data_IF_627283054294
#
_entry.id   IF_627283054294
#
_cell.length_a   1.000
_cell.length_b   1.000
_cell.length_c   1.000
_cell.angle_alpha   90.00
_cell.angle_beta   90.00
_cell.angle_gamma   90.00
#
_symmetry.space_group_name_H-M   'P 1'
#
loop_
_entity.id
_entity.type
_entity.pdbx_description
1 polymer ?
#
# COMPACT_ATOMS: atom_id res chain seq x y z
N UNK A 1 -77.80 -39.31 39.43
CA UNK A 1 -76.68 -39.34 40.46
C UNK A 1 -75.27 -39.64 39.43
N UNK A 2 -74.69 -39.04 39.04
CA UNK A 2 -73.63 -38.14 39.74
C UNK A 2 -73.17 -37.02 38.53
N UNK A 3 -73.94 -36.13 38.67
CA UNK A 3 -73.50 -34.88 38.58
C UNK A 3 -72.21 -33.80 39.10
N UNK A 4 -72.40 -34.32 40.34
CA UNK A 4 -71.35 -33.80 41.00
C UNK A 4 -70.16 -34.47 41.53
N UNK A 5 -69.53 -35.54 40.92
CA UNK A 5 -68.32 -35.91 40.75
C UNK A 5 -68.09 -35.47 39.18
N UNK A 6 -68.78 -35.39 38.37
CA UNK A 6 -68.94 -35.42 37.03
C UNK A 6 -68.00 -33.75 37.42
N UNK A 7 -69.06 -32.79 38.00
CA UNK A 7 -68.62 -31.38 38.05
C UNK A 7 -66.92 -30.94 39.04
N UNK A 8 -66.80 -32.24 40.21
CA UNK A 8 -65.64 -31.83 41.01
C UNK A 8 -64.01 -32.47 39.53
N UNK A 9 -64.52 -33.49 38.99
CA UNK A 9 -63.54 -34.17 38.12
C UNK A 9 -62.83 -32.43 37.33
N UNK A 10 -63.53 -31.95 36.86
CA UNK A 10 -63.52 -30.82 35.83
C UNK A 10 -62.93 -29.38 36.47
N UNK A 11 -63.48 -29.35 37.90
CA UNK A 11 -63.00 -28.44 38.09
C UNK A 11 -61.20 -28.93 38.74
N UNK A 12 -60.64 -29.62 39.08
CA UNK A 12 -59.41 -30.86 39.51
C UNK A 12 -58.62 -30.22 38.05
N UNK A 13 -59.33 -30.46 37.25
CA UNK A 13 -58.25 -30.86 36.32
C UNK A 13 -58.15 -29.36 35.35
N UNK A 14 -59.09 -28.32 35.39
CA UNK A 14 -59.19 -27.06 35.08
C UNK A 14 -57.94 -26.42 36.04
N UNK A 15 -57.75 -26.43 37.50
CA UNK A 15 -56.76 -26.41 38.61
C UNK A 15 -55.48 -26.96 38.28
N UNK A 16 -55.18 -28.29 37.77
CA UNK A 16 -54.11 -28.77 37.50
C UNK A 16 -53.42 -27.87 35.86
N UNK A 17 -54.64 -27.54 34.85
CA UNK A 17 -53.93 -27.00 33.68
C UNK A 17 -53.99 -25.86 33.75
N UNK A 18 -54.07 -25.06 34.73
CA UNK A 18 -54.06 -23.37 35.17
C UNK A 18 -52.24 -23.35 36.26
N UNK A 19 -52.26 -24.43 37.01
CA UNK A 19 -50.82 -24.56 37.82
C UNK A 19 -50.03 -25.13 36.61
N UNK A 20 -50.04 -25.95 35.35
CA UNK A 20 -48.92 -26.21 34.51
C UNK A 20 -49.04 -24.33 33.72
N UNK A 21 -49.41 -24.17 33.69
CA UNK A 21 -49.25 -22.51 32.70
C UNK A 21 -48.62 -21.65 33.52
N UNK A 22 -48.73 -21.43 34.84
CA UNK A 22 -48.17 -20.85 35.34
C UNK A 22 -46.57 -21.16 35.79
N UNK A 23 -46.55 -22.56 35.62
CA UNK A 23 -45.36 -22.96 35.96
C UNK A 23 -44.17 -22.72 34.84
N UNK A 24 -45.30 -22.67 33.61
CA UNK A 24 -44.47 -22.80 31.89
C UNK A 24 -44.62 -21.38 32.30
N UNK A 25 -45.02 -20.05 32.68
CA UNK A 25 -45.18 -18.97 32.60
C UNK A 25 -43.65 -18.16 33.66
N UNK A 26 -43.94 -18.83 34.69
CA UNK A 26 -42.07 -18.36 35.49
C UNK A 26 -41.28 -19.05 34.72
N UNK A 27 -40.98 -20.32 34.06
CA UNK A 27 -40.26 -20.84 33.41
C UNK A 27 -39.83 -19.71 32.50
N UNK A 28 -40.62 -19.04 31.78
CA UNK A 28 -40.40 -18.18 30.91
C UNK A 28 -39.74 -16.91 31.30
N UNK A 29 -40.13 -16.48 32.28
CA UNK A 29 -39.91 -15.26 33.22
C UNK A 29 -38.71 -15.43 33.61
N UNK A 30 -38.21 -16.26 33.76
CA UNK A 30 -37.10 -16.44 34.38
C UNK A 30 -35.76 -16.45 33.32
N UNK A 31 -36.25 -17.20 32.13
CA UNK A 31 -35.43 -17.03 31.01
C UNK A 31 -34.90 -15.46 30.88
N UNK A 32 -36.59 -14.87 30.53
CA UNK A 32 -36.05 -13.92 30.32
C UNK A 32 -35.39 -12.46 30.99
N UNK A 33 -35.16 -12.96 32.36
CA UNK A 33 -34.80 -12.01 33.37
C UNK A 33 -33.23 -12.24 32.79
N UNK A 34 -32.87 -13.45 32.97
CA UNK A 34 -31.27 -14.13 32.65
C UNK A 34 -30.90 -13.24 30.71
N UNK A 35 -31.71 -13.64 30.20
CA UNK A 35 -31.53 -12.76 28.96
C UNK A 35 -31.10 -11.42 28.75
N UNK A 36 -32.39 -10.50 29.60
CA UNK A 36 -32.08 -9.07 29.89
C UNK A 36 -30.74 -8.08 30.47
N UNK A 37 -30.49 -9.47 31.30
CA UNK A 37 -28.95 -9.61 32.49
C UNK A 37 -27.98 -9.53 31.52
N UNK A 38 -28.14 -10.47 30.31
CA UNK A 38 -26.81 -10.95 29.42
C UNK A 38 -26.42 -9.59 28.29
N UNK A 39 -28.19 -9.21 28.07
CA UNK A 39 -27.98 -8.06 27.02
C UNK A 39 -27.73 -7.00 27.73
N UNK A 40 -27.98 -6.57 29.03
CA UNK A 40 -27.11 -5.34 29.43
C UNK A 40 -25.68 -5.63 29.77
N UNK A 41 -25.19 -6.26 30.19
CA UNK A 41 -23.65 -6.12 30.38
C UNK A 41 -22.87 -6.27 28.49
N UNK A 42 -24.28 -7.00 27.80
CA UNK A 42 -23.15 -6.60 26.27
C UNK A 42 -23.18 -5.49 25.98
N UNK A 43 -24.54 -4.70 26.46
CA UNK A 43 -24.56 -3.29 25.99
C UNK A 43 -23.43 -2.10 27.02
N UNK A 44 -23.08 -3.31 28.15
CA UNK A 44 -22.10 -2.06 28.89
C UNK A 44 -20.59 -2.63 28.25
N UNK A 45 -20.32 -3.32 27.74
CA UNK A 45 -19.10 -3.69 26.73
C UNK A 45 -19.01 -3.07 25.64
N UNK A 46 -20.43 -2.86 24.75
CA UNK A 46 -19.99 -2.31 24.06
C UNK A 46 -20.10 -0.58 24.10
N UNK A 47 -20.50 -0.37 24.75
CA UNK A 47 -20.61 1.35 25.21
C UNK A 47 -19.06 1.50 25.71
N UNK A 48 -18.20 0.41 26.08
CA UNK A 48 -16.91 0.65 26.58
C UNK A 48 -16.00 1.02 25.42
N UNK A 49 -16.48 -0.39 24.72
CA UNK A 49 -15.44 -0.41 23.13
C UNK A 49 -16.00 0.73 22.43
N UNK A 50 -16.97 1.31 22.31
CA UNK A 50 -17.23 3.03 21.71
C UNK A 50 -16.53 3.72 22.30
N UNK A 51 -16.00 3.96 23.50
CA UNK A 51 -15.60 4.69 23.73
C UNK A 51 -13.89 4.61 24.43
N UNK A 52 -13.47 3.78 23.79
CA UNK A 52 -11.89 3.51 23.79
C UNK A 52 -11.42 3.44 21.95
N UNK A 53 -12.57 3.15 21.12
CA UNK A 53 -12.05 3.31 19.86
C UNK A 53 -12.71 5.15 19.38
N UNK A 54 -13.07 5.88 20.16
CA UNK A 54 -13.28 7.09 20.00
C UNK A 54 -12.19 8.08 20.43
N UNK A 55 -11.25 7.82 21.61
CA UNK A 55 -10.05 7.79 21.99
C UNK A 55 -9.30 8.14 20.85
N UNK A 56 -9.14 6.27 20.54
CA UNK A 56 -7.92 6.15 19.62
C UNK A 56 -8.62 6.81 18.39
N UNK A 57 -9.50 7.42 18.07
CA UNK A 57 -10.00 8.21 17.02
C UNK A 57 -8.98 9.68 16.92
N UNK A 58 -9.18 10.04 18.36
CA UNK A 58 -9.00 11.31 18.27
C UNK A 58 -7.31 11.46 18.55
N UNK A 59 -6.94 10.33 18.69
CA UNK A 59 -4.90 10.89 18.91
C UNK A 59 -5.01 10.28 17.41
N UNK A 60 -5.59 9.36 16.59
CA UNK A 60 -5.26 9.25 15.13
C UNK A 60 -5.10 10.23 14.66
N UNK A 61 -6.35 11.55 15.01
CA UNK A 61 -6.78 12.51 14.18
C UNK A 61 -5.85 13.31 15.07
N UNK A 62 -4.94 14.04 16.31
CA UNK A 62 -4.39 14.92 16.58
C UNK A 62 -2.73 14.60 15.80
N UNK A 63 -2.60 13.16 15.39
CA UNK A 63 -1.48 12.44 14.58
C UNK A 63 -1.06 12.92 12.99
N UNK A 64 -2.84 12.91 12.57
CA UNK A 64 -2.84 13.71 11.15
C UNK A 64 -3.23 14.76 11.21
N UNK A 65 -3.20 15.68 11.91
CA UNK A 65 -3.25 17.47 12.05
C UNK A 65 -1.53 17.79 12.29
N UNK A 66 -0.69 17.28 13.52
CA UNK A 66 0.24 17.11 13.47
C UNK A 66 1.43 17.26 12.31
N UNK A 67 0.81 15.99 11.55
CA UNK A 67 1.80 15.87 10.11
C UNK A 67 1.01 16.60 9.10
N UNK A 68 -0.01 17.41 8.75
CA UNK A 68 -0.41 18.54 8.35
C UNK A 68 0.24 19.68 8.39
N UNK A 69 0.97 19.65 9.38
CA UNK A 69 1.92 20.95 9.63
C UNK A 69 3.64 21.06 9.46
N UNK A 70 3.55 19.51 9.79
CA UNK A 70 4.82 18.78 8.92
C UNK A 70 5.22 19.23 7.43
N UNK A 71 3.71 18.45 6.64
CA UNK A 71 3.95 18.77 5.40
C UNK A 71 3.85 20.05 4.50
N UNK A 72 3.13 21.08 5.68
CA UNK A 72 3.03 22.37 5.29
C UNK A 72 4.79 22.93 5.03
N UNK A 73 5.36 22.47 5.81
CA UNK A 73 7.27 22.94 6.16
C UNK A 73 7.96 22.44 4.51
N UNK A 74 7.61 21.43 4.38
CA UNK A 74 8.22 21.04 2.75
C UNK A 74 8.43 21.61 2.01
N UNK A 75 7.58 22.91 1.19
CA UNK A 75 7.64 23.54 -0.09
C UNK A 75 8.69 24.63 0.42
N UNK A 76 8.64 25.41 1.70
CA UNK A 76 9.77 26.15 2.45
C UNK A 76 11.24 25.56 2.19
N UNK A 77 10.92 24.53 2.90
CA UNK A 77 12.85 23.80 2.74
C UNK A 77 13.17 23.40 1.14
N UNK A 78 12.56 22.58 0.37
CA UNK A 78 12.89 22.84 -0.74
C UNK A 78 13.20 24.16 -1.58
N UNK A 79 12.72 25.71 -1.44
CA UNK A 79 13.23 26.41 -1.50
C UNK A 79 14.42 26.95 -0.85
N UNK A 80 14.57 27.06 0.24
CA UNK A 80 15.52 27.10 0.69
C UNK A 80 16.84 25.81 0.01
N UNK A 81 16.36 24.86 0.03
CA UNK A 81 17.61 23.95 -0.59
C UNK A 81 18.22 24.52 -1.51
N UNK A 82 17.21 24.81 -2.92
CA UNK A 82 17.34 25.12 -4.30
C UNK A 82 18.30 26.18 -3.97
N UNK A 83 17.89 27.31 -3.30
CA UNK A 83 19.07 28.75 -2.99
C UNK A 83 20.04 28.03 -2.91
N UNK A 84 20.66 27.51 -1.35
CA UNK A 84 21.48 26.67 -1.21
C UNK A 84 22.65 26.36 -2.61
N UNK A 85 21.64 25.30 -3.27
CA UNK A 85 22.23 25.05 -4.32
C UNK A 85 22.70 25.70 -5.14
N UNK A 86 22.17 27.16 -5.50
CA UNK A 86 22.53 28.05 -6.29
C UNK A 86 23.52 28.84 -6.03
N UNK A 87 23.82 29.10 -4.40
CA UNK A 87 24.96 30.42 -3.94
C UNK A 87 26.19 29.39 -4.14
N UNK A 88 26.08 27.71 -3.41
CA UNK A 88 27.10 27.00 -3.38
C UNK A 88 28.44 27.17 -4.37
N UNK A 89 28.04 27.37 -5.63
CA UNK A 89 28.95 27.17 -7.10
C UNK A 89 29.71 28.91 -6.50
N UNK A 90 29.05 30.12 -6.03
CA UNK A 90 29.25 31.44 -5.77
C UNK A 90 30.21 31.75 -5.39
N UNK A 91 29.81 31.06 -3.68
CA UNK A 91 31.05 30.95 -2.94
C UNK A 91 32.53 30.37 -2.78
N UNK A 92 32.54 28.83 -3.37
CA UNK A 92 33.22 28.15 -3.98
C UNK A 92 34.05 29.22 -4.18
N UNK A 93 33.21 29.56 -5.55
CA UNK A 93 34.70 30.49 -6.98
C UNK A 93 35.26 31.67 -6.48
N UNK A 94 34.42 32.23 -4.84
CA UNK A 94 34.92 33.39 -4.32
C UNK A 94 36.00 32.63 -3.03
N UNK A 95 35.64 31.83 -2.98
CA UNK A 95 37.05 30.74 -1.63
C UNK A 95 38.18 30.35 -2.23
N UNK A 96 37.91 29.93 -3.59
CA UNK A 96 39.03 29.21 -4.42
C UNK A 96 39.96 30.62 -5.34
N UNK A 97 39.63 31.09 -5.26
CA UNK A 97 40.62 32.34 -6.07
C UNK A 97 39.99 32.22 -7.72
N UNK A 98 39.17 32.09 -7.81
CA UNK A 98 38.17 32.94 -9.03
C UNK A 98 38.39 31.66 -9.83
N UNK A 99 38.83 30.27 -9.86
CA UNK A 99 38.44 28.79 -10.57
C UNK A 99 37.42 28.88 -10.30
N UNK A 100 36.71 28.69 -11.58
CA UNK A 100 35.29 27.74 -11.70
C UNK A 100 35.25 26.83 -10.94
N UNK A 101 34.23 26.44 -10.10
CA UNK A 101 33.71 25.27 -9.65
C UNK A 101 34.63 24.43 -10.65
N UNK A 102 35.83 23.67 -10.30
CA UNK A 102 36.32 22.32 -11.07
C UNK A 102 35.11 21.31 -10.69
N UNK A 103 34.28 21.41 -11.85
CA UNK A 103 33.10 19.80 -11.35
C UNK A 103 33.85 19.03 -10.77
N UNK A 104 33.76 18.56 -9.71
CA UNK A 104 34.60 17.51 -9.27
C UNK A 104 34.50 16.76 -10.51
N UNK A 105 34.86 16.14 -11.66
CA UNK A 105 35.98 14.78 -11.92
C UNK A 105 35.78 14.21 -11.22
N UNK A 106 34.92 14.02 -10.25
CA UNK A 106 35.11 12.07 -9.57
C UNK A 106 36.01 11.82 -10.94
N UNK A 107 36.81 11.11 -10.61
CA UNK A 107 38.06 10.45 -12.02
C UNK A 107 36.86 9.51 -12.43
N UNK A 108 36.46 9.70 -13.71
CA UNK A 108 35.23 8.89 -14.20
C UNK A 108 35.64 8.18 -14.32
N UNK A 109 35.06 7.51 -13.43
CA UNK A 109 35.25 5.47 -13.01
C UNK A 109 34.97 5.23 -14.64
N UNK A 110 35.74 4.52 -15.36
CA UNK A 110 35.63 4.17 -16.83
C UNK A 110 34.43 3.29 -16.37
N UNK A 111 33.10 3.21 -16.62
CA UNK A 111 32.06 2.35 -16.53
C UNK A 111 32.23 1.46 -17.17
N UNK A 112 32.45 0.05 -17.17
CA UNK A 112 32.90 -1.00 -17.97
C UNK A 112 31.60 -0.91 -19.06
N UNK A 113 32.16 -1.08 -20.36
CA UNK A 113 30.94 -0.85 -21.43
C UNK A 113 30.22 -2.60 -21.55
N UNK A 114 29.45 -2.59 -21.16
CA UNK A 114 28.88 -3.62 -21.64
C UNK A 114 29.20 -4.91 -22.86
N UNK A 115 28.67 -6.06 -22.29
CA UNK A 115 29.20 -7.03 -23.65
C UNK A 115 28.16 -6.98 -24.18
N UNK A 116 28.33 -7.04 -25.70
CA UNK A 116 27.15 -6.90 -26.81
C UNK A 116 26.28 -7.98 -26.87
N UNK A 117 25.38 -8.15 -26.69
CA UNK A 117 24.20 -9.62 -27.09
C UNK A 117 24.37 -9.60 -28.68
N UNK A 118 24.65 -11.00 -29.20
CA UNK A 118 24.85 -11.63 -30.29
C UNK A 118 23.28 -12.27 -31.06
N UNK A 119 22.64 -12.42 -30.10
CA UNK A 119 21.08 -13.64 -30.02
C UNK A 119 21.76 -15.41 -29.81
N UNK A 120 22.34 -15.53 -29.04
CA UNK A 120 22.24 -16.75 -28.45
C UNK A 120 20.89 -17.41 -27.85
N UNK A 121 20.23 -18.28 -28.32
CA UNK A 121 19.44 -18.43 -27.76
C UNK A 121 18.73 -19.45 -26.72
N UNK A 122 19.91 -18.48 -25.67
CA UNK A 122 19.99 -19.30 -24.14
C UNK A 122 19.61 -18.31 -23.54
N UNK A 123 18.38 -19.07 -22.87
CA UNK A 123 17.65 -17.74 -21.74
C UNK A 123 18.61 -17.24 -20.83
N UNK A 124 19.61 -18.11 -20.38
CA UNK A 124 21.11 -17.23 -19.40
C UNK A 124 21.34 -15.98 -20.03
N UNK A 125 21.70 -16.20 -21.54
CA UNK A 125 22.88 -15.15 -22.30
C UNK A 125 21.73 -13.72 -21.74
N UNK A 126 20.32 -14.32 -21.93
CA UNK A 126 19.53 -12.71 -22.08
C UNK A 126 19.39 -11.90 -20.81
N UNK A 127 19.00 -12.91 -20.05
CA UNK A 127 18.85 -12.58 -18.28
C UNK A 127 20.46 -11.87 -17.80
N UNK A 128 21.53 -12.40 -17.99
CA UNK A 128 22.62 -12.19 -18.06
C UNK A 128 22.96 -10.51 -18.51
N UNK A 129 22.61 -10.19 -19.97
CA UNK A 129 23.02 -9.11 -20.58
C UNK A 129 21.77 -8.18 -20.39
N UNK A 130 20.45 -8.33 -19.51
CA UNK A 130 19.73 -7.31 -19.23
C UNK A 130 20.06 -7.39 -17.78
N UNK A 131 20.77 -7.97 -17.46
CA UNK A 131 21.51 -7.44 -15.77
C UNK A 131 22.68 -6.65 -15.60
N UNK A 132 23.40 -7.07 -16.79
CA UNK A 132 24.36 -5.79 -17.19
C UNK A 132 24.01 -4.75 -17.38
N UNK A 133 23.19 -4.64 -18.20
CA UNK A 133 22.36 -3.13 -18.66
C UNK A 133 21.90 -2.67 -17.47
N UNK A 134 21.02 -3.15 -16.61
CA UNK A 134 20.70 -2.70 -15.49
C UNK A 134 22.04 -2.08 -14.60
N UNK A 135 22.66 -2.75 -14.63
CA UNK A 135 23.90 -2.30 -13.60
C UNK A 135 24.72 -1.12 -14.35
N UNK A 136 24.77 -0.89 -15.61
CA UNK A 136 25.17 0.10 -16.54
C UNK A 136 24.48 0.99 -15.87
N UNK A 137 23.17 1.00 -16.06
CA UNK A 137 21.95 2.04 -15.95
C UNK A 137 22.40 3.29 -14.45
N UNK A 138 22.76 1.57 -13.72
CA UNK A 138 22.92 2.56 -12.20
C UNK A 138 23.89 2.98 -12.51
N UNK A 139 25.36 2.80 -12.76
CA UNK A 139 26.64 2.98 -12.93
C UNK A 139 26.98 4.52 -13.67
N UNK A 140 25.79 4.53 -14.65
CA UNK A 140 25.98 5.78 -15.42
C UNK A 140 24.96 6.79 -14.98
N UNK A 141 23.87 6.48 -14.22
CA UNK A 141 23.05 7.10 -13.50
C UNK A 141 22.26 7.96 -15.03
N UNK A 142 21.58 7.03 -15.65
CA UNK A 142 20.56 6.39 -16.58
C UNK A 142 19.32 6.53 -16.17
N UNK A 143 18.17 7.49 -15.80
CA UNK A 143 16.93 6.91 -14.77
C UNK A 143 15.98 7.10 -16.17
N UNK A 144 15.64 7.81 -16.87
CA UNK A 144 14.77 7.88 -18.11
C UNK A 144 14.87 6.65 -19.09
N UNK A 145 13.31 6.27 -18.92
CA UNK A 145 13.11 5.06 -19.84
C UNK A 145 13.44 4.69 -21.15
N UNK A 146 12.95 5.63 -21.60
CA UNK A 146 13.36 6.04 -23.13
C UNK A 146 14.57 5.95 -23.49
N UNK A 147 15.82 6.67 -22.64
CA UNK A 147 17.14 6.62 -22.69
C UNK A 147 17.98 4.93 -22.41
N UNK A 148 17.54 4.79 -21.28
CA UNK A 148 18.02 3.01 -21.14
C UNK A 148 17.18 2.13 -22.08
N UNK A 149 16.28 2.41 -22.54
CA UNK A 149 15.91 1.28 -24.27
C UNK A 149 16.79 1.63 -25.22
N UNK A 150 16.91 2.81 -25.15
CA UNK A 150 17.92 3.75 -26.62
C UNK A 150 19.47 2.78 -26.42
N UNK A 151 20.04 3.12 -25.02
CA UNK A 151 21.23 2.59 -24.54
C UNK A 151 21.25 1.34 -24.85
N UNK A 152 20.28 0.68 -24.20
CA UNK A 152 20.07 -0.99 -24.08
C UNK A 152 20.22 -1.76 -26.37
N UNK A 153 19.42 -0.81 -27.15
CA UNK A 153 19.60 -1.22 -28.13
C UNK A 153 20.65 -1.06 -28.79
N UNK A 154 21.81 0.02 -28.35
CA UNK A 154 23.14 0.16 -29.17
C UNK A 154 24.03 -1.25 -28.34
N UNK A 155 24.21 -2.12 -27.51
CA UNK A 155 24.84 -3.02 -27.57
C UNK A 155 24.22 -4.48 -27.54
N UNK A 156 22.76 -4.04 -28.42
CA UNK A 156 22.14 -5.76 -29.10
C UNK A 156 23.36 -5.98 -30.71
N UNK A 157 24.10 -6.45 -30.97
CA UNK A 157 24.43 -7.41 -32.03
C UNK A 157 24.21 -8.12 -32.80
N UNK A 158 24.44 -8.41 -33.99
CA UNK A 158 23.97 -9.48 -35.32
C UNK A 158 22.24 -9.12 -35.47
N UNK A 159 21.83 -10.17 -35.72
CA UNK A 159 20.28 -10.77 -35.74
C UNK A 159 19.52 -9.70 -34.41
N UNK A 160 20.01 -9.79 -33.34
CA UNK A 160 19.21 -9.21 -32.36
C UNK A 160 18.95 -7.64 -32.67
N UNK A 161 19.81 -7.04 -33.21
CA UNK A 161 20.21 -5.43 -33.55
C UNK A 161 19.38 -5.44 -35.01
N UNK A 162 19.23 -6.47 -35.36
CA UNK A 162 18.35 -6.40 -37.27
C UNK A 162 16.41 -6.71 -36.60
N UNK A 163 16.78 -7.25 -35.80
CA UNK A 163 15.15 -8.24 -35.57
C UNK A 163 14.76 -6.52 -34.27
N UNK A 164 15.09 -5.76 -33.42
CA UNK A 164 14.95 -4.55 -32.76
C UNK A 164 15.00 -3.52 -33.55
N UNK A 165 15.59 -3.27 -34.89
CA UNK A 165 15.73 -2.20 -35.63
C UNK A 165 13.84 -2.13 -36.79
N UNK A 166 13.74 -3.35 -37.21
CA UNK A 166 12.43 -4.46 -37.91
C UNK A 166 11.15 -3.74 -36.56
N UNK A 167 11.41 -3.97 -35.41
CA UNK A 167 10.37 -3.81 -34.34
C UNK A 167 10.17 -2.19 -33.93
N UNK A 168 11.25 -1.26 -34.02
CA UNK A 168 11.37 -0.15 -34.03
C UNK A 168 10.75 0.54 -34.84
N UNK A 169 11.19 0.19 -36.30
CA UNK A 169 10.49 0.89 -37.15
C UNK A 169 8.41 0.22 -37.64
N UNK A 170 8.42 -0.71 -36.48
CA UNK A 170 6.79 -0.95 -36.76
C UNK A 170 5.81 -0.07 -36.11
N UNK A 171 6.39 0.00 -34.73
CA UNK A 171 6.19 0.73 -33.61
C UNK A 171 5.83 2.36 -33.85
N UNK A 172 7.00 2.45 -34.68
CA UNK A 172 7.19 4.29 -35.17
C UNK A 172 6.30 4.24 -36.56
N UNK A 173 5.48 3.11 -37.13
CA UNK A 173 4.47 3.16 -38.12
C UNK A 173 3.20 3.18 -37.30
N UNK A 174 2.94 2.61 -36.05
CA UNK A 174 2.24 2.42 -35.24
C UNK A 174 1.56 1.40 -35.40
N UNK A 175 2.10 0.09 -36.28
CA UNK A 175 1.78 -1.55 -36.41
C UNK A 175 2.04 -2.22 -35.68
N UNK A 176 2.44 -1.90 -34.44
CA UNK A 176 2.40 -2.41 -33.49
C UNK A 176 2.34 -1.62 -31.78
N UNK A 177 1.24 -1.86 -31.55
CA UNK A 177 1.04 -1.11 -30.09
C UNK A 177 1.64 -2.15 -28.70
N UNK A 178 2.42 -1.65 -28.25
CA UNK A 178 2.90 -2.36 -26.70
C UNK A 178 2.14 -1.84 -25.82
N UNK A 179 1.13 -3.21 -25.64
CA UNK A 179 0.46 -2.86 -24.31
C UNK A 179 1.09 -2.26 -23.14
N UNK A 180 1.22 -1.62 -21.91
CA UNK A 180 1.87 -0.88 -21.20
C UNK A 180 1.51 -1.83 -19.47
#
# INVERSE_FOLDING_TARGET
>A
MDLNASHITEVVDHKKSTKQRLDAFDGQSTRSCVAVETLEEKVKIAKADIRELNIQLDESWMMCAAMTDVVALLPDLREEMEVIRLQLPILQRIVGNGQAPTQEYTPRLKIPEPCTYDRAHDAKEVENFLFDMEQYFLAANIENGTRRVTTAAMYLGRDAKLWWRTKYADIQANKVQIDT
#
